data_IF_719045088852
#
_entry.id   IF_719045088852
#
_cell.length_a   1.000
_cell.length_b   1.000
_cell.length_c   1.000
_cell.angle_alpha   90.00
_cell.angle_beta   90.00
_cell.angle_gamma   90.00
#
_symmetry.space_group_name_H-M   'P 1'
#
loop_
_entity.id
_entity.type
_entity.pdbx_description
1 polymer ?
#
# COMPACT_ATOMS: atom_id res chain seq x y z
N UNK A 1 -27.46 -32.17 -2.19
CA UNK A 1 -25.88 -32.49 -2.39
C UNK A 1 -25.24 -31.11 -2.02
N UNK A 2 -24.59 -30.92 -1.11
CA UNK A 2 -24.60 -29.98 -0.30
C UNK A 2 -22.83 -29.21 -1.20
N UNK A 3 -23.11 -28.20 -1.83
CA UNK A 3 -22.05 -27.63 -2.42
C UNK A 3 -21.37 -26.88 -1.28
N UNK A 4 -20.25 -27.78 -1.35
CA UNK A 4 -19.01 -27.24 -0.25
C UNK A 4 -18.71 -25.79 -0.75
N UNK A 5 -19.12 -24.75 -0.36
CA UNK A 5 -18.71 -23.29 -0.77
C UNK A 5 -16.85 -23.13 -0.58
N UNK A 6 -16.63 -23.11 -2.13
CA UNK A 6 -14.84 -22.80 -2.54
C UNK A 6 -14.62 -22.44 -1.23
N UNK A 7 -13.36 -22.18 -0.62
CA UNK A 7 -12.95 -21.37 0.67
C UNK A 7 -11.65 -20.70 -0.26
N UNK A 8 -12.11 -19.17 -0.38
CA UNK A 8 -11.43 -18.21 -1.35
C UNK A 8 -9.69 -18.02 -0.24
N UNK A 9 -8.71 -17.83 -0.76
CA UNK A 9 -7.88 -18.11 0.01
C UNK A 9 -6.94 -17.27 -0.87
N UNK A 10 -5.71 -16.79 -0.24
CA UNK A 10 -4.65 -15.89 -0.68
C UNK A 10 -3.27 -16.12 -0.44
N UNK A 11 -2.18 -16.10 -1.27
CA UNK A 11 -0.64 -16.38 -0.96
C UNK A 11 -0.38 -15.36 -0.28
N UNK A 12 -0.04 -15.65 1.42
CA UNK A 12 0.13 -14.35 2.17
C UNK A 12 1.53 -15.01 2.31
N UNK A 13 2.87 -13.79 2.65
CA UNK A 13 3.65 -13.65 2.97
C UNK A 13 4.06 -13.56 4.26
N UNK A 14 3.45 -12.70 5.10
CA UNK A 14 3.31 -12.43 6.24
C UNK A 14 2.03 -11.59 6.65
N UNK A 15 1.32 -11.39 8.27
CA UNK A 15 1.00 -11.27 8.44
C UNK A 15 1.83 -10.70 10.20
N UNK A 16 1.05 -9.09 10.40
CA UNK A 16 1.59 -8.81 11.60
C UNK A 16 1.14 -7.52 12.52
N UNK A 17 1.24 -7.06 13.11
CA UNK A 17 0.66 -6.30 14.55
C UNK A 17 1.84 -5.08 14.74
N UNK A 18 1.33 -3.91 14.08
CA UNK A 18 2.80 -2.99 14.32
C UNK A 18 2.08 -1.69 14.12
N UNK A 19 2.73 -0.12 13.72
CA UNK A 19 2.37 0.79 13.73
C UNK A 19 2.18 1.36 12.09
N UNK A 20 1.35 1.69 11.57
CA UNK A 20 1.52 2.31 10.46
C UNK A 20 2.80 3.93 10.11
N UNK A 21 4.05 3.05 9.52
CA UNK A 21 4.87 4.21 9.11
C UNK A 21 5.44 4.80 8.15
N UNK A 22 4.46 4.98 7.74
CA UNK A 22 4.28 5.90 6.27
C UNK A 22 3.21 6.99 6.14
N UNK A 23 2.99 8.25 5.55
CA UNK A 23 1.64 8.71 4.86
C UNK A 23 0.84 9.51 5.64
N UNK A 24 -0.44 9.28 5.79
CA UNK A 24 -1.10 10.32 6.65
C UNK A 24 -1.29 9.60 7.50
N UNK A 25 -1.54 8.27 8.26
CA UNK A 25 -1.59 6.98 9.48
C UNK A 25 -0.28 7.08 9.94
N UNK A 26 0.90 7.58 9.33
CA UNK A 26 1.83 7.35 10.79
C UNK A 26 1.44 7.40 12.14
N UNK A 27 2.08 6.39 12.69
CA UNK A 27 1.76 6.15 14.06
C UNK A 27 0.80 5.64 14.68
N UNK A 28 -0.12 4.70 13.81
CA UNK A 28 -1.28 4.57 13.92
C UNK A 28 -1.42 2.72 13.91
N UNK A 29 -2.02 2.48 15.02
CA UNK A 29 -1.60 1.11 15.60
C UNK A 29 -2.69 0.11 14.18
N UNK A 30 -1.67 -0.44 13.35
CA UNK A 30 -2.07 -1.43 12.35
C UNK A 30 -1.75 -2.62 12.64
N UNK A 31 -3.22 -3.71 11.88
CA UNK A 31 -2.75 -5.11 11.22
C UNK A 31 -1.91 -5.25 10.21
N UNK A 32 -1.27 -5.58 9.20
CA UNK A 32 -0.37 -5.87 7.77
C UNK A 32 -0.91 -7.29 7.59
N UNK A 33 -1.54 -7.23 6.31
CA UNK A 33 -1.61 -8.08 5.65
C UNK A 33 -1.23 -8.04 4.09
N UNK A 34 0.09 -8.56 4.40
CA UNK A 34 1.08 -8.90 3.19
C UNK A 34 0.58 -9.78 1.88
N UNK A 35 0.45 -9.49 1.19
CA UNK A 35 -0.11 -10.56 -0.11
C UNK A 35 1.16 -10.85 -1.20
N UNK A 36 1.55 -11.91 -1.37
CA UNK A 36 2.62 -12.41 -2.45
C UNK A 36 2.11 -12.17 -3.73
N UNK A 37 3.45 -12.11 -4.67
CA UNK A 37 2.90 -11.65 -5.87
C UNK A 37 3.01 -10.26 -6.19
N UNK A 38 3.83 -9.91 -7.58
CA UNK A 38 4.28 -8.52 -7.84
C UNK A 38 5.02 -8.88 -9.31
N UNK A 39 4.33 -8.06 -10.06
CA UNK A 39 4.71 -7.74 -11.97
C UNK A 39 5.57 -6.72 -11.98
N UNK A 40 5.66 -5.57 -10.55
CA UNK A 40 6.21 -4.40 -10.84
C UNK A 40 7.57 -4.35 -10.77
N UNK A 41 8.19 -5.14 -10.25
CA UNK A 41 9.57 -5.52 -10.02
C UNK A 41 10.64 -4.21 -9.96
N UNK A 42 10.32 -3.36 -8.99
CA UNK A 42 11.35 -2.01 -8.55
C UNK A 42 12.37 -2.61 -8.07
N UNK A 43 13.42 -1.77 -8.40
CA UNK A 43 14.76 -2.15 -8.22
C UNK A 43 15.21 -1.73 -7.08
N UNK A 44 14.33 -0.47 -6.12
CA UNK A 44 14.86 -0.45 -4.82
C UNK A 44 13.49 -1.35 -3.89
N UNK A 45 13.21 -2.16 -4.36
CA UNK A 45 12.13 -3.30 -3.49
C UNK A 45 12.50 -3.30 -1.94
N UNK A 46 11.87 -3.44 -0.63
CA UNK A 46 12.58 -3.37 0.03
C UNK A 46 11.81 -5.16 0.55
N UNK A 47 10.80 -5.28 0.20
CA UNK A 47 10.06 -7.10 0.00
C UNK A 47 10.20 -7.60 -1.30
N UNK A 48 11.13 -7.91 -1.97
CA UNK A 48 11.64 -8.66 -3.06
C UNK A 48 11.37 -9.92 -3.08
N UNK A 49 11.11 -10.75 -1.67
CA UNK A 49 10.41 -12.12 -1.65
C UNK A 49 9.46 -12.40 -1.35
N UNK A 50 8.67 -11.19 -1.82
CA UNK A 50 7.01 -11.22 -2.21
C UNK A 50 6.72 -11.39 -3.38
N UNK A 51 7.88 -11.42 -4.61
CA UNK A 51 7.09 -11.06 -6.13
C UNK A 51 6.91 -12.11 -6.36
N UNK A 52 6.85 -13.75 -6.29
CA UNK A 52 6.72 -15.00 -6.48
C UNK A 52 5.86 -15.75 -5.54
N UNK A 53 4.42 -15.27 -6.44
CA UNK A 53 2.89 -15.73 -4.74
C UNK A 53 3.42 -17.25 -4.71
N UNK A 54 3.94 -18.11 -5.15
CA UNK A 54 3.79 -19.58 -4.99
C UNK A 54 4.80 -20.00 -3.93
N UNK A 55 5.94 -19.13 -3.48
CA UNK A 55 6.55 -19.17 -2.32
C UNK A 55 5.97 -19.04 -1.61
N UNK A 56 4.86 -18.73 -0.99
CA UNK A 56 3.52 -17.89 -0.01
C UNK A 56 2.86 -19.34 0.74
N UNK A 57 2.48 -19.51 1.45
CA UNK A 57 1.30 -20.04 1.78
C UNK A 57 -0.01 -19.72 1.36
N UNK A 58 -1.42 -20.47 1.06
CA UNK A 58 -2.18 -19.94 1.16
C UNK A 58 -3.24 -19.96 2.29
N UNK A 59 -3.50 -18.51 2.60
CA UNK A 59 -4.40 -18.02 3.71
C UNK A 59 -6.18 -17.83 3.35
N UNK A 60 -7.10 -18.79 3.94
CA UNK A 60 -8.47 -18.16 4.22
C UNK A 60 -8.59 -16.74 4.63
N UNK A 61 -9.78 -16.13 3.99
CA UNK A 61 -10.01 -15.32 3.98
C UNK A 61 -10.74 -14.77 5.76
N UNK A 62 -11.28 -16.32 6.41
CA UNK A 62 -11.84 -16.14 7.62
C UNK A 62 -10.57 -16.44 8.60
N UNK A 63 -9.01 -16.84 7.89
CA UNK A 63 -8.20 -17.18 9.31
C UNK A 63 -8.02 -15.87 9.06
N UNK A 64 -7.61 -14.90 8.27
CA UNK A 64 -6.93 -13.19 8.09
C UNK A 64 -7.93 -12.58 9.01
N UNK A 65 -9.15 -12.61 8.73
CA UNK A 65 -10.20 -11.90 9.10
C UNK A 65 -10.08 -12.05 11.18
N UNK A 66 -9.63 -13.45 11.36
CA UNK A 66 -9.41 -13.98 13.03
C UNK A 66 -8.29 -12.82 13.14
N UNK A 67 -7.56 -13.40 12.77
CA UNK A 67 -6.19 -12.76 13.11
C UNK A 67 -6.44 -11.20 13.38
N UNK A 68 -7.04 -10.77 12.22
CA UNK A 68 -6.78 -9.07 12.48
C UNK A 68 -7.99 -8.43 13.67
N UNK A 69 -9.07 -9.37 13.69
CA UNK A 69 -9.61 -9.44 15.02
C UNK A 69 -9.28 -9.35 16.11
N UNK A 70 -8.29 -10.51 16.35
CA UNK A 70 -7.66 -10.79 17.85
C UNK A 70 -6.76 -9.92 18.35
N UNK A 71 -6.35 -9.06 17.67
CA UNK A 71 -5.48 -7.55 18.21
C UNK A 71 -5.92 -5.92 17.80
N UNK A 72 -7.45 -6.11 17.99
CA UNK A 72 -8.11 -5.38 17.74
C UNK A 72 -7.56 -3.83 17.18
N UNK A 73 -7.35 -3.72 15.98
CA UNK A 73 -6.45 -2.71 15.49
C UNK A 73 -7.19 -1.67 15.21
N UNK A 74 -6.54 -0.30 15.51
CA UNK A 74 -7.42 0.65 14.22
C UNK A 74 -7.82 0.78 12.92
N UNK A 75 -6.72 0.02 12.61
CA UNK A 75 -6.51 -0.03 10.87
C UNK A 75 -6.12 -1.26 10.35
N UNK A 76 -6.51 -2.04 9.52
CA UNK A 76 -5.89 -2.98 9.11
C UNK A 76 -5.38 -2.76 7.26
N UNK A 77 -4.32 -3.13 7.10
CA UNK A 77 -3.70 -2.77 5.89
C UNK A 77 -3.25 -3.57 4.99
N UNK A 78 -3.84 -3.80 4.12
CA UNK A 78 -4.06 -4.72 2.55
C UNK A 78 -2.32 -3.97 2.62
N UNK A 79 -1.51 -5.34 1.87
CA UNK A 79 -0.55 -4.44 1.18
C UNK A 79 0.28 -5.18 0.11
N UNK A 80 1.66 -5.50 -0.05
CA UNK A 80 2.25 -6.74 -0.29
C UNK A 80 3.40 -6.49 -1.65
N UNK A 81 3.64 -7.64 -2.33
CA UNK A 81 3.89 -7.07 -3.44
C UNK A 81 3.16 -6.57 -4.28
N UNK A 82 2.07 -6.35 -5.38
CA UNK A 82 1.17 -5.96 -5.76
C UNK A 82 -0.28 -6.47 -5.38
N UNK A 83 -0.73 -5.50 -4.11
CA UNK A 83 -2.20 -6.73 -3.83
C UNK A 83 -3.30 -6.24 -4.73
N UNK A 84 -3.35 -5.59 -5.88
CA UNK A 84 -4.11 -5.50 -7.07
C UNK A 84 -4.28 -6.63 -8.02
N UNK A 85 -3.34 -7.37 -8.05
CA UNK A 85 -3.36 -8.60 -9.05
C UNK A 85 -4.34 -9.57 -8.77
N UNK A 86 -4.90 -9.66 -7.15
CA UNK A 86 -5.72 -10.06 -6.73
C UNK A 86 -7.28 -9.53 -6.77
N UNK A 87 -8.14 -10.34 -6.82
CA UNK A 87 -9.24 -9.71 -6.35
C UNK A 87 -9.60 -9.61 -5.23
N UNK A 88 -9.35 -8.55 -4.49
CA UNK A 88 -10.05 -8.16 -2.87
C UNK A 88 -11.21 -8.20 -2.43
N UNK A 89 -12.23 -7.93 -2.93
CA UNK A 89 -13.66 -7.84 -2.78
C UNK A 89 -13.99 -9.01 -1.34
N UNK A 90 -13.56 -10.21 -1.69
CA UNK A 90 -13.79 -10.98 -0.74
C UNK A 90 -13.38 -11.01 0.64
N UNK A 91 -11.67 -10.52 0.32
CA UNK A 91 -11.25 -10.10 1.82
C UNK A 91 -11.72 -8.73 2.54
N UNK A 92 -11.66 -7.68 1.54
CA UNK A 92 -12.50 -6.22 2.38
C UNK A 92 -14.05 -6.05 2.88
N UNK A 93 -14.43 -7.55 1.83
CA UNK A 93 -15.90 -7.80 2.69
C UNK A 93 -16.09 -8.48 4.14
N UNK A 94 -15.54 -9.12 4.14
CA UNK A 94 -15.44 -10.13 5.06
C UNK A 94 -14.56 -9.29 6.70
N UNK A 95 -13.50 -8.69 6.26
CA UNK A 95 -12.92 -7.25 7.56
C UNK A 95 -13.72 -6.57 8.09
N UNK A 96 -15.02 -5.86 6.59
CA UNK A 96 -15.59 -4.74 6.92
C UNK A 96 -17.08 -5.25 7.59
N UNK A 97 -17.13 -6.83 7.33
CA UNK A 97 -18.38 -7.25 8.76
C UNK A 97 -18.02 -7.23 9.96
N UNK A 98 -16.17 -7.17 10.44
CA UNK A 98 -16.13 -7.70 11.44
C UNK A 98 -15.63 -5.84 11.85
N UNK A 99 -16.16 -4.87 11.49
CA UNK A 99 -16.39 -3.79 11.39
C UNK A 99 -15.12 -2.77 11.74
N UNK A 100 -13.59 -3.78 11.01
CA UNK A 100 -12.36 -3.40 10.75
C UNK A 100 -12.51 -2.13 9.80
N UNK A 101 -11.57 -1.44 10.13
CA UNK A 101 -11.69 0.00 8.80
C UNK A 101 -10.60 -0.86 8.35
N UNK A 102 -10.61 -0.32 6.71
CA UNK A 102 -9.75 -1.23 5.86
C UNK A 102 -8.76 -0.66 4.79
N UNK A 103 -7.66 -0.51 4.84
CA UNK A 103 -6.91 0.24 3.51
C UNK A 103 -5.97 -0.47 3.33
N UNK A 104 -5.53 0.27 1.68
CA UNK A 104 -5.03 -0.63 0.87
C UNK A 104 -3.98 0.64 0.57
N UNK A 105 -2.89 -0.27 0.76
CA UNK A 105 -1.31 0.02 -0.38
C UNK A 105 -1.20 -0.40 -1.42
N UNK A 106 -0.91 0.20 -2.70
CA UNK A 106 -0.95 -0.19 -4.16
C UNK A 106 0.29 0.69 -5.08
N UNK A 107 0.75 0.17 -5.86
CA UNK A 107 1.48 0.51 -7.12
C UNK A 107 0.02 0.94 -7.70
N UNK A 108 -0.95 0.64 -7.93
CA UNK A 108 -2.24 1.47 -8.69
C UNK A 108 -2.20 0.11 -10.32
N UNK A 109 -1.07 -0.73 -10.76
CA UNK A 109 -0.71 -1.11 -11.67
C UNK A 109 -1.56 -2.16 -12.11
N UNK A 110 -2.89 -2.52 -11.43
CA UNK A 110 -4.03 -3.29 -11.85
C UNK A 110 -5.24 -3.20 -11.73
N UNK A 111 -6.29 -3.53 -12.60
CA UNK A 111 -8.09 -3.23 -11.70
C UNK A 111 -8.18 -2.64 -10.92
N UNK A 112 -8.87 -1.53 -10.08
CA UNK A 112 -9.07 -1.56 -8.69
C UNK A 112 -10.24 -2.75 -8.78
N UNK A 113 -10.12 -3.09 -7.39
CA UNK A 113 -10.78 -4.34 -6.95
C UNK A 113 -11.26 -4.45 -5.12
N UNK A 114 -11.94 -4.32 -4.53
CA UNK A 114 -12.10 -4.27 -3.31
C UNK A 114 -12.92 -2.89 -2.75
N UNK A 115 -13.27 -2.95 -1.07
CA UNK A 115 -14.09 -1.94 -0.76
C UNK A 115 -12.92 -1.15 0.66
N UNK A 116 -12.45 0.02 0.46
CA UNK A 116 -11.70 0.64 1.43
C UNK A 116 -11.96 1.63 1.84
N UNK A 117 -11.69 2.16 3.19
CA UNK A 117 -11.59 3.72 3.94
C UNK A 117 -10.75 4.12 3.10
N UNK A 118 -9.35 3.66 3.17
CA UNK A 118 -8.33 4.69 2.61
C UNK A 118 -7.35 3.87 1.64
N UNK A 119 -7.38 4.38 0.71
CA UNK A 119 -6.12 4.01 -0.64
C UNK A 119 -5.05 4.41 -0.32
N UNK A 120 -3.68 4.59 -0.33
CA UNK A 120 -2.22 4.94 -0.58
C UNK A 120 -1.97 4.12 -2.26
N UNK A 121 -1.85 5.33 -2.87
CA UNK A 121 -1.74 4.92 -4.32
C UNK A 121 -0.30 5.40 -4.56
N UNK A 122 0.50 4.21 -4.32
CA UNK A 122 2.24 5.06 -4.38
C UNK A 122 2.42 3.72 -5.98
N UNK A 123 2.39 5.14 -7.26
CA UNK A 123 2.70 4.52 -8.54
C UNK A 123 4.29 4.17 -8.81
N UNK A 124 4.51 3.39 -9.76
CA UNK A 124 5.79 2.99 -10.31
C UNK A 124 6.13 3.70 -11.26
N UNK A 125 7.19 3.67 -11.72
CA UNK A 125 7.51 4.40 -13.55
C UNK A 125 7.78 2.46 -13.78
N UNK A 126 7.59 1.81 -13.72
CA UNK A 126 8.23 0.54 -14.13
C UNK A 126 7.34 0.31 -14.53
N UNK A 127 5.79 0.04 -14.36
CA UNK A 127 4.63 -0.34 -14.85
C UNK A 127 3.87 1.10 -14.54
N UNK A 128 2.61 1.29 -15.94
CA UNK A 128 2.12 1.90 -15.35
C UNK A 128 0.70 2.00 -14.68
N UNK A 129 0.42 2.73 -14.37
CA UNK A 129 -0.96 2.51 -13.56
C UNK A 129 -2.17 2.33 -14.47
N UNK A 130 -3.27 1.36 -13.95
CA UNK A 130 -4.38 1.33 -14.52
C UNK A 130 -5.41 2.37 -14.21
N UNK A 131 -6.07 3.28 -15.15
CA UNK A 131 -7.01 4.11 -15.01
C UNK A 131 -7.95 4.07 -14.04
N UNK A 132 -8.51 3.16 -13.18
CA UNK A 132 -9.40 2.71 -12.27
C UNK A 132 -8.90 3.29 -10.63
N UNK A 133 -7.85 3.00 -10.87
CA UNK A 133 -7.03 4.19 -9.37
C UNK A 133 -7.34 5.32 -9.14
N UNK A 134 -7.11 5.97 -10.13
CA UNK A 134 -6.79 7.62 -10.14
C UNK A 134 -7.93 8.34 -9.01
N UNK A 135 -9.28 7.65 -9.25
CA UNK A 135 -10.35 7.80 -8.58
C UNK A 135 -10.52 7.91 -6.98
N UNK A 136 -9.91 6.68 -7.43
CA UNK A 136 -9.80 5.76 -5.58
C UNK A 136 -8.82 6.27 -4.32
N UNK A 137 -7.90 7.16 -5.41
CA UNK A 137 -6.69 7.46 -4.00
C UNK A 137 -7.42 8.69 -3.32
N UNK A 138 -6.78 8.02 -2.26
CA UNK A 138 -7.06 9.21 -0.44
C UNK A 138 -5.35 9.91 -1.06
N UNK A 139 -4.53 9.21 -0.40
CA UNK A 139 -3.48 9.99 -0.62
C UNK A 139 -2.27 8.93 -2.34
N UNK A 140 -1.67 10.08 -2.53
CA UNK A 140 -0.64 9.25 -3.96
C UNK A 140 0.88 9.86 -2.72
N UNK A 141 1.44 8.72 -3.08
CA UNK A 141 3.01 8.60 -2.37
C UNK A 141 3.98 8.37 -3.28
N UNK A 142 4.88 9.17 -3.89
CA UNK A 142 5.84 8.82 -4.47
C UNK A 142 6.88 8.85 -4.37
N UNK A 143 7.88 8.08 -4.55
CA UNK A 143 9.12 7.61 -4.10
C UNK A 143 9.70 8.27 -4.80
N UNK A 144 10.96 9.25 -3.88
CA UNK A 144 11.92 9.82 -4.73
C UNK A 144 13.40 9.56 -4.55
N UNK A 145 13.85 9.74 -5.89
CA UNK A 145 15.86 9.37 -5.70
C UNK A 145 15.81 10.72 -6.57
N UNK A 146 15.47 10.97 -7.89
CA UNK A 146 15.90 12.41 -8.09
C UNK A 146 15.19 13.40 -8.58
N UNK A 147 15.28 14.41 -9.31
CA UNK A 147 14.73 15.44 -9.62
C UNK A 147 13.52 15.02 -10.43
N UNK A 148 13.72 13.65 -11.73
CA UNK A 148 13.14 12.94 -12.49
C UNK A 148 11.72 12.66 -11.81
N UNK A 149 12.15 12.24 -10.87
CA UNK A 149 10.69 11.45 -10.22
C UNK A 149 9.82 12.60 -9.65
N UNK A 150 10.39 13.77 -9.09
CA UNK A 150 9.71 14.86 -9.20
C UNK A 150 8.89 15.76 -10.30
N UNK A 151 8.98 15.34 -11.33
CA UNK A 151 8.37 15.97 -12.52
C UNK A 151 7.35 14.79 -12.79
N UNK A 152 7.72 13.33 -12.51
CA UNK A 152 6.81 12.31 -12.87
C UNK A 152 5.72 12.59 -12.24
N UNK A 153 6.19 12.85 -10.51
CA UNK A 153 4.67 13.44 -9.12
C UNK A 153 4.26 14.31 -9.61
N UNK A 154 4.39 15.19 -10.17
CA UNK A 154 3.35 16.24 -10.69
C UNK A 154 2.60 15.87 -11.85
N UNK A 155 3.18 15.02 -12.72
CA UNK A 155 2.31 14.10 -13.75
C UNK A 155 1.44 13.33 -13.22
N UNK A 156 1.71 12.80 -12.15
CA UNK A 156 0.48 11.85 -11.27
C UNK A 156 -0.45 12.52 -10.80
N UNK A 157 -0.01 13.38 -10.32
CA UNK A 157 -0.74 14.69 -9.38
C UNK A 157 -1.83 15.40 -10.34
N UNK A 158 -1.45 15.45 -11.33
CA UNK A 158 -3.00 16.24 -12.44
C UNK A 158 -3.72 15.15 -12.61
N UNK A 159 -3.76 14.00 -12.24
CA UNK A 159 -4.34 12.71 -12.76
C UNK A 159 -5.28 12.30 -11.36
N UNK A 160 -5.39 12.78 -10.23
CA UNK A 160 -6.20 12.30 -9.10
C UNK A 160 -7.23 13.67 -8.67
N UNK A 161 -8.38 13.26 -7.76
CA UNK A 161 -8.87 14.20 -7.47
C UNK A 161 -8.21 15.31 -6.83
N UNK A 162 -8.54 16.52 -6.07
CA UNK A 162 -7.60 17.62 -5.97
C UNK A 162 -7.67 17.33 -4.71
N UNK A 163 -8.79 16.54 -3.79
CA UNK A 163 -8.91 16.34 -2.43
C UNK A 163 -7.85 15.56 -1.88
N UNK A 164 -7.56 14.75 -3.12
CA UNK A 164 -6.08 13.71 -2.84
C UNK A 164 -5.14 14.54 -2.03
N UNK A 165 -4.55 13.71 -0.38
CA UNK A 165 -3.40 14.03 -0.19
C UNK A 165 -2.18 13.57 -0.51
N UNK A 166 -0.79 14.43 -0.83
CA UNK A 166 0.20 14.33 -2.06
C UNK A 166 1.25 14.49 -1.11
N UNK A 167 1.97 13.11 -0.94
CA UNK A 167 3.14 12.68 -0.99
C UNK A 167 4.48 12.83 -1.23
N UNK A 168 5.41 13.06 -0.91
CA UNK A 168 6.94 12.57 -1.63
C UNK A 168 7.41 12.10 -0.48
N UNK A 169 8.22 10.58 -0.74
CA UNK A 169 9.08 10.19 0.12
C UNK A 169 10.10 9.56 -0.63
N UNK A 170 11.65 9.68 0.61
CA UNK A 170 12.94 9.50 0.39
C UNK A 170 13.08 8.15 0.25
N UNK A 171 13.48 8.05 -0.56
CA UNK A 171 13.94 6.00 -1.24
C UNK A 171 15.52 6.08 0.16
N UNK A 172 15.13 5.00 0.35
CA UNK A 172 15.86 4.97 1.89
C UNK A 172 17.31 4.99 1.63
N UNK A 173 17.92 4.02 0.72
CA UNK A 173 19.89 4.29 0.54
C UNK A 173 19.67 5.29 -0.64
N UNK A 174 19.05 6.45 -0.71
CA UNK A 174 19.32 7.66 -1.54
C UNK A 174 20.03 8.94 -0.66
N UNK A 175 20.84 9.23 -0.02
CA UNK A 175 21.21 10.19 0.92
C UNK A 175 20.40 11.65 0.54
N UNK A 176 20.62 12.15 -1.13
CA UNK A 176 20.05 13.25 -1.43
C UNK A 176 18.90 13.40 -1.53
N UNK A 177 17.99 12.52 -1.65
CA UNK A 177 16.88 12.29 -1.88
C UNK A 177 16.20 13.39 -1.21
N UNK A 178 16.13 13.15 0.69
CA UNK A 178 15.72 14.15 1.24
C UNK A 178 16.16 15.86 1.54
N UNK A 179 16.96 16.03 1.36
CA UNK A 179 17.36 17.52 0.98
C UNK A 179 16.65 17.84 -0.66
N UNK A 180 16.48 16.98 -1.69
CA UNK A 180 15.95 17.24 -2.65
C UNK A 180 14.51 17.45 -2.12
N UNK A 181 13.89 16.62 -1.72
CA UNK A 181 12.58 17.10 -1.17
C UNK A 181 11.98 17.74 -0.76
N UNK A 182 13.01 17.90 0.40
CA UNK A 182 12.60 19.25 1.53
C UNK A 182 12.22 20.69 0.43
N UNK A 183 13.53 20.77 -0.39
CA UNK A 183 13.46 22.01 -1.09
C UNK A 183 12.47 21.96 -1.43
N UNK A 184 11.78 21.27 -2.45
CA UNK A 184 10.65 21.21 -3.14
C UNK A 184 9.19 21.31 -2.56
N UNK A 185 9.52 20.86 -1.20
CA UNK A 185 7.82 21.32 -0.36
C UNK A 185 8.21 22.91 -0.20
N UNK A 186 8.96 22.98 0.43
CA UNK A 186 9.22 24.90 0.57
C UNK A 186 8.57 25.81 -0.41
N UNK A 187 8.76 24.96 -1.72
CA UNK A 187 8.29 26.13 -3.20
C UNK A 187 6.70 25.51 -3.64
N UNK A 188 6.38 24.45 -2.84
CA UNK A 188 5.23 23.70 -3.71
C UNK A 188 4.36 22.95 -2.76
N UNK A 189 3.65 23.72 -1.55
CA UNK A 189 2.97 23.99 -0.30
C UNK A 189 1.76 22.38 -0.49
N UNK A 190 1.47 22.06 -1.55
CA UNK A 190 0.46 21.11 -1.67
C UNK A 190 0.82 19.63 -1.34
N UNK A 191 2.43 19.48 -1.38
CA UNK A 191 3.30 18.44 -1.15
C UNK A 191 3.75 17.85 0.07
N UNK A 192 3.28 17.32 1.03
CA UNK A 192 4.02 16.63 2.02
C UNK A 192 5.22 15.66 2.35
N UNK A 193 6.18 15.96 3.33
CA UNK A 193 7.50 14.39 3.41
C UNK A 193 6.44 13.55 3.54
N UNK A 194 6.59 12.22 3.65
CA UNK A 194 6.49 10.61 3.97
C UNK A 194 7.71 10.35 4.50
N UNK A 195 7.81 10.10 6.11
CA UNK A 195 9.05 9.29 6.13
C UNK A 195 8.42 7.66 6.04
N UNK A 196 9.64 6.83 6.41
CA UNK A 196 9.57 5.41 6.69
C UNK A 196 9.81 5.48 8.21
N UNK A 197 9.17 5.68 9.19
CA UNK A 197 9.35 6.00 10.75
C UNK A 197 9.56 4.47 11.62
N UNK A 198 8.64 3.52 10.33
CA UNK A 198 9.05 2.49 10.96
C UNK A 198 10.63 1.58 11.43
N UNK A 199 10.93 1.87 9.58
CA UNK A 199 12.57 1.55 10.09
C UNK A 199 13.53 2.86 11.09
N UNK A 200 13.36 4.37 11.11
CA UNK A 200 13.84 4.49 12.23
C UNK A 200 13.77 4.24 13.87
N UNK A 201 12.61 3.55 14.13
CA UNK A 201 12.39 2.98 15.10
C UNK A 201 12.92 1.42 15.16
N UNK A 202 13.30 1.11 14.37
CA UNK A 202 13.96 -0.40 13.99
C UNK A 202 12.29 -1.52 14.43
N UNK A 203 11.39 -1.41 14.34
CA UNK A 203 10.19 -2.15 13.89
C UNK A 203 9.57 -2.61 12.89
N UNK A 204 8.73 -3.80 12.91
CA UNK A 204 8.13 -4.35 11.71
C UNK A 204 7.40 -3.51 10.95
#
# INVERSE_FOLDING_TARGET
LSTVAKTITYPIVETFHSVQGEGYWTGVNAFFIRLGGCDVHCPWCDTKHSWNPKLHPPQSIEELATAATAVNPAIVIITGGEPLIHNLLPLTTILKNQGLQVHLETSGAHPFSGNFDWVTFSPKQFKAPHSSIYSHASELKIVVTSQFDLKWAEQQAALIPESTLRYLQPEWNSPDSQNLIFKYILQNPQWRISLQTHKLLQIQ
#
